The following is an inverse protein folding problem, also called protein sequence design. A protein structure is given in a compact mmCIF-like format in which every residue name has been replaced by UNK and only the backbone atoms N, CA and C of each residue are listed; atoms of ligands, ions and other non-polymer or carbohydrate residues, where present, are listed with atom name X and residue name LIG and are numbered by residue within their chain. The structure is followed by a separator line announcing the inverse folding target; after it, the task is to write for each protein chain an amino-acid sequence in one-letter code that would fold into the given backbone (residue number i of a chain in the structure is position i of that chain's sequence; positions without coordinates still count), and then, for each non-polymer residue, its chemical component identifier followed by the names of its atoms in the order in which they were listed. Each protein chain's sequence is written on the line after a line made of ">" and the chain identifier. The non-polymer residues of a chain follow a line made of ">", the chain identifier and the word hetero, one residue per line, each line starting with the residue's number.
data_IF_803217987377
#
_entry.id   IF_803217987377
#
_cell.length_a   1.000
_cell.length_b   1.000
_cell.length_c   1.000
_cell.angle_alpha   90.00
_cell.angle_beta   90.00
_cell.angle_gamma   90.00
#
_symmetry.space_group_name_H-M   'P 1'
#
loop_
_entity.id
_entity.type
_entity.pdbx_description
1 polymer ?
#
# COMPACT_ATOMS: atom_id res chain seq x y z
N UNK A 1 -24.45 4.87 6.77
CA UNK A 1 -26.41 4.83 7.33
C UNK A 1 -26.29 4.33 9.30
N UNK A 2 -27.48 4.53 9.19
CA UNK A 2 -27.85 4.14 11.34
C UNK A 2 -26.49 3.08 11.72
N UNK A 3 -26.56 2.05 10.99
CA UNK A 3 -25.67 0.50 10.72
C UNK A 3 -24.66 0.73 11.48
N UNK A 4 -23.98 1.54 10.29
CA UNK A 4 -22.65 1.94 10.24
C UNK A 4 -22.36 2.85 11.36
N UNK A 5 -23.06 3.69 12.01
CA UNK A 5 -23.22 4.66 12.77
C UNK A 5 -23.05 4.09 14.15
N UNK A 6 -23.62 2.60 14.24
CA UNK A 6 -24.12 2.05 15.60
C UNK A 6 -22.55 1.14 15.82
N UNK A 7 -22.03 0.62 14.61
CA UNK A 7 -20.57 -0.02 15.25
C UNK A 7 -20.09 0.51 15.54
N UNK A 8 -19.90 1.96 15.16
CA UNK A 8 -18.33 3.15 14.86
C UNK A 8 -18.48 4.17 16.51
N UNK A 9 -19.75 4.47 16.54
CA UNK A 9 -19.74 5.16 17.76
C UNK A 9 -19.16 4.30 19.04
N UNK A 10 -19.13 3.42 19.20
CA UNK A 10 -18.12 3.03 20.37
C UNK A 10 -17.00 2.28 19.91
N UNK A 11 -16.36 2.56 18.79
CA UNK A 11 -14.97 1.99 18.47
C UNK A 11 -14.31 3.19 17.93
N UNK A 12 -12.55 3.34 18.54
CA UNK A 12 -12.24 4.32 17.62
C UNK A 12 -11.65 3.90 16.28
N UNK A 13 -11.86 4.77 15.28
CA UNK A 13 -12.38 5.05 14.04
C UNK A 13 -11.64 5.88 13.16
N UNK A 14 -10.71 5.74 12.17
CA UNK A 14 -10.27 6.84 11.27
C UNK A 14 -10.89 6.37 10.04
N UNK A 15 -10.88 7.18 9.10
CA UNK A 15 -11.56 7.19 7.13
C UNK A 15 -10.56 8.05 6.95
N UNK A 16 -10.33 7.01 5.59
CA UNK A 16 -9.42 7.82 4.62
C UNK A 16 -10.37 8.37 3.35
N UNK A 17 -10.06 9.55 2.73
CA UNK A 17 -10.95 9.53 1.42
C UNK A 17 -10.03 9.37 0.65
N UNK A 18 -11.42 8.46 -0.39
CA UNK A 18 -11.32 8.45 -1.41
C UNK A 18 -11.58 9.17 -2.88
N UNK A 19 -11.85 8.50 -4.10
CA UNK A 19 -12.58 9.63 -5.03
C UNK A 19 -13.87 10.12 -4.95
N UNK A 20 -14.42 8.79 -4.98
CA UNK A 20 -16.25 9.33 -4.76
C UNK A 20 -16.77 9.71 -3.82
N UNK A 21 -15.95 10.02 -2.35
CA UNK A 21 -15.89 10.91 -1.21
C UNK A 21 -15.89 12.57 -1.83
N UNK A 22 -15.05 12.55 -2.45
CA UNK A 22 -14.72 14.36 -3.16
C UNK A 22 -15.89 14.98 -4.49
N UNK A 23 -16.82 13.26 -4.83
CA UNK A 23 -17.49 13.69 -6.27
C UNK A 23 -17.04 12.95 -7.53
N UNK A 24 -15.92 12.25 -7.50
CA UNK A 24 -14.99 12.30 -8.55
C UNK A 24 -14.86 10.70 -8.93
N UNK A 25 -15.25 10.12 -10.10
CA UNK A 25 -14.92 8.76 -10.25
C UNK A 25 -13.75 7.93 -10.30
N UNK A 26 -12.45 9.02 -10.48
CA UNK A 26 -10.90 8.53 -10.38
C UNK A 26 -10.38 9.57 -10.17
N UNK A 27 -9.90 10.31 -9.38
CA UNK A 27 -9.20 11.39 -8.62
C UNK A 27 -7.66 10.63 -8.47
N UNK A 28 -7.00 11.70 -8.82
CA UNK A 28 -5.91 12.21 -8.55
C UNK A 28 -5.14 13.26 -8.37
N UNK A 29 -6.32 13.98 -7.73
CA UNK A 29 -5.61 15.20 -7.03
C UNK A 29 -4.78 16.61 -7.73
N UNK A 30 -4.04 15.52 -8.00
CA UNK A 30 -2.97 16.71 -8.54
C UNK A 30 -1.84 18.05 -8.10
N UNK A 31 -1.69 17.83 -6.94
CA UNK A 31 -0.98 18.96 -5.91
C UNK A 31 -2.65 19.84 -5.93
N UNK A 32 -3.64 19.61 -5.91
CA UNK A 32 -5.47 20.64 -6.11
C UNK A 32 -5.35 21.20 -6.79
N UNK A 33 -5.16 20.88 -8.39
CA UNK A 33 -5.57 22.02 -9.29
C UNK A 33 -6.65 21.61 -9.68
N UNK A 34 -7.96 22.49 -10.26
CA UNK A 34 -9.01 22.58 -10.51
C UNK A 34 -9.58 21.56 -11.74
N UNK A 35 -9.84 20.63 -11.95
CA UNK A 35 -10.43 19.75 -13.65
C UNK A 35 -10.54 20.97 -14.47
N UNK A 36 -10.62 20.41 -15.36
CA UNK A 36 -10.86 21.19 -17.02
C UNK A 36 -12.16 20.82 -16.96
N UNK A 37 -12.46 19.44 -16.48
CA UNK A 37 -13.71 18.48 -16.60
C UNK A 37 -13.63 17.59 -17.85
N UNK A 38 -12.69 17.74 -18.63
CA UNK A 38 -12.21 16.89 -20.01
C UNK A 38 -12.26 15.45 -19.48
N UNK A 39 -13.18 14.46 -20.07
CA UNK A 39 -13.18 13.03 -20.36
C UNK A 39 -13.20 12.28 -18.36
N UNK A 40 -14.09 12.82 -17.93
CA UNK A 40 -14.45 12.70 -16.49
C UNK A 40 -13.24 13.12 -15.49
N UNK A 41 -12.71 14.60 -16.05
CA UNK A 41 -11.82 15.06 -15.27
C UNK A 41 -10.65 13.99 -14.59
N UNK A 42 -10.20 13.28 -15.83
CA UNK A 42 -8.79 12.11 -16.11
C UNK A 42 -7.73 12.84 -15.98
N UNK A 43 -7.64 14.51 -16.68
CA UNK A 43 -6.82 15.41 -16.34
C UNK A 43 -6.29 15.91 -14.28
N UNK A 44 -6.49 15.03 -13.54
CA UNK A 44 -6.03 14.59 -12.50
C UNK A 44 -6.68 16.27 -11.34
N UNK A 45 -7.34 16.95 -11.82
CA UNK A 45 -8.16 18.37 -11.11
C UNK A 45 -9.13 17.72 -9.91
N UNK A 46 -9.37 18.46 -9.17
CA UNK A 46 -10.52 18.55 -8.54
C UNK A 46 -11.74 18.88 -9.34
N UNK A 47 -13.10 18.30 -9.58
CA UNK A 47 -14.17 18.69 -10.54
C UNK A 47 -14.91 19.72 -9.53
N UNK A 48 -15.13 19.46 -7.78
CA UNK A 48 -15.88 20.09 -7.19
C UNK A 48 -14.94 21.61 -6.97
N UNK A 49 -16.22 22.52 -6.39
CA UNK A 49 -15.30 23.19 -5.49
C UNK A 49 -14.21 23.06 -4.53
N UNK A 50 -12.68 24.20 -4.13
CA UNK A 50 -12.01 23.58 -3.22
C UNK A 50 -12.45 23.90 -2.07
N UNK A 51 -13.73 24.18 -1.68
CA UNK A 51 -14.95 24.52 -0.09
C UNK A 51 -15.38 23.04 -0.34
N UNK A 52 -15.93 22.45 -0.97
CA UNK A 52 -17.13 20.80 -1.00
C UNK A 52 -15.58 20.41 -0.82
N UNK A 53 -14.51 20.41 -1.24
CA UNK A 53 -13.04 18.98 -1.36
C UNK A 53 -13.03 19.64 0.50
N UNK A 54 -12.55 20.08 1.09
CA UNK A 54 -12.25 20.67 2.32
C UNK A 54 -13.26 20.36 3.05
N UNK A 55 -14.50 20.58 3.42
CA UNK A 55 -15.36 19.86 3.81
C UNK A 55 -15.94 18.51 4.06
N UNK A 56 -15.65 17.96 2.86
CA UNK A 56 -15.60 16.28 3.30
C UNK A 56 -14.32 16.03 3.85
N UNK A 57 -13.27 16.42 3.34
CA UNK A 57 -11.88 16.39 4.54
C UNK A 57 -12.37 16.00 5.80
N UNK A 58 -12.33 17.56 6.48
CA UNK A 58 -12.49 17.87 7.65
C UNK A 58 -13.81 16.58 7.98
N UNK A 59 -14.52 16.67 7.11
CA UNK A 59 -15.73 15.52 8.35
C UNK A 59 -15.32 13.88 8.01
N UNK A 60 -14.45 13.63 7.18
CA UNK A 60 -13.62 12.26 7.72
C UNK A 60 -12.74 12.04 8.05
N UNK A 61 -11.42 13.58 8.22
CA UNK A 61 -10.63 13.00 8.96
C UNK A 61 -9.90 13.80 9.91
N UNK A 62 -11.14 14.50 10.66
CA UNK A 62 -11.41 15.02 11.71
C UNK A 62 -10.42 14.44 13.02
N UNK A 63 -10.35 12.99 13.07
CA UNK A 63 -10.16 12.37 14.02
C UNK A 63 -9.21 12.11 14.19
N UNK A 64 -7.90 12.26 12.58
CA UNK A 64 -6.48 11.83 12.54
C UNK A 64 -5.88 13.06 13.46
N UNK A 65 -4.61 12.63 13.92
CA UNK A 65 -3.78 13.67 14.38
C UNK A 65 -3.51 15.11 13.38
N UNK A 66 -3.29 15.58 14.00
CA UNK A 66 -2.57 17.14 13.21
C UNK A 66 -1.56 16.56 11.44
N UNK A 67 -2.01 17.16 10.70
CA UNK A 67 -1.21 16.75 8.96
C UNK A 67 0.27 17.21 9.59
N UNK A 68 1.58 16.07 9.23
CA UNK A 68 2.87 16.52 9.36
C UNK A 68 3.36 17.78 8.95
N UNK A 69 2.63 18.15 7.49
CA UNK A 69 2.76 19.23 7.02
C UNK A 69 1.95 19.79 6.91
N UNK A 70 1.26 20.89 7.64
CA UNK A 70 -0.53 21.72 7.41
C UNK A 70 -0.07 22.88 6.12
N UNK A 71 1.15 22.89 5.09
CA UNK A 71 1.05 23.65 4.28
C UNK A 71 -0.17 23.27 2.95
N UNK A 72 -1.17 24.02 2.69
CA UNK A 72 -1.95 23.99 1.94
C UNK A 72 -0.67 23.27 0.41
N UNK A 73 -2.04 22.66 -0.51
CA UNK A 73 -1.83 22.46 -1.83
C UNK A 73 -2.64 23.60 -2.58
N UNK A 74 -2.65 23.51 -4.01
CA UNK A 74 -3.25 24.33 -5.05
C UNK A 74 -4.81 24.82 -4.52
N UNK A 75 -5.49 25.88 -4.95
CA UNK A 75 -6.86 26.08 -3.79
C UNK A 75 -7.02 26.50 -2.98
N UNK A 76 -5.70 26.59 -2.06
CA UNK A 76 -5.65 26.72 -0.42
C UNK A 76 -6.62 24.91 -0.19
N UNK A 77 -6.92 23.90 -0.55
CA UNK A 77 -6.98 22.68 -0.57
C UNK A 77 -5.66 22.05 0.78
N UNK A 78 -6.53 21.72 2.32
CA UNK A 78 -5.53 21.12 3.12
C UNK A 78 -5.05 19.70 2.51
N UNK A 79 -3.69 18.78 3.43
CA UNK A 79 -3.23 17.95 3.70
C UNK A 79 -3.72 17.15 4.91
N UNK A 80 -4.25 15.60 4.90
CA UNK A 80 -4.15 15.16 6.11
C UNK A 80 -2.73 14.22 6.24
N UNK A 81 -2.10 13.84 5.38
CA UNK A 81 -0.97 13.08 5.49
C UNK A 81 -0.26 12.95 7.38
N UNK A 82 -0.41 11.85 8.06
CA UNK A 82 0.21 12.42 9.07
C UNK A 82 0.60 10.83 9.93
N UNK A 83 1.41 10.62 10.73
CA UNK A 83 1.33 9.56 11.68
C UNK A 83 0.57 8.87 13.21
N UNK A 84 -0.17 7.98 12.63
CA UNK A 84 -1.28 8.05 13.84
C UNK A 84 -0.47 6.77 14.91
N UNK A 85 -0.29 6.75 15.99
CA UNK A 85 0.16 5.71 16.87
C UNK A 85 -0.79 5.53 17.43
N UNK A 86 -1.23 4.02 17.86
CA UNK A 86 -1.57 3.21 18.33
C UNK A 86 -1.86 2.10 19.15
N UNK A 87 -1.33 1.64 20.75
CA UNK A 87 -1.06 0.78 21.11
C UNK A 87 0.41 0.20 20.74
N UNK A 88 1.61 1.26 20.56
CA UNK A 88 2.49 0.88 20.06
C UNK A 88 2.90 0.60 18.96
N UNK A 89 1.72 0.51 17.69
CA UNK A 89 1.54 0.51 16.14
C UNK A 89 1.59 1.85 16.06
N UNK A 90 2.80 2.50 14.72
CA UNK A 90 2.69 3.41 14.28
C UNK A 90 1.80 3.01 12.56
N UNK A 91 1.03 4.10 12.26
CA UNK A 91 0.61 3.82 10.96
C UNK A 91 0.84 5.26 10.12
N UNK A 92 1.43 5.08 9.20
CA UNK A 92 1.63 6.46 8.46
C UNK A 92 0.67 6.19 7.59
N UNK A 93 -0.22 7.33 7.75
CA UNK A 93 -1.52 7.80 7.06
C UNK A 93 -0.98 8.62 5.58
N UNK A 94 -1.28 7.70 4.73
CA UNK A 94 -0.93 8.18 2.83
C UNK A 94 -2.38 8.63 2.85
N UNK A 95 -1.47 10.19 2.07
CA UNK A 95 -2.40 11.10 0.71
C UNK A 95 -2.45 10.53 -0.82
N UNK A 96 -3.05 9.25 -0.69
CA UNK A 96 -1.68 8.97 -2.44
C UNK A 96 -2.40 9.11 -3.63
N UNK A 97 -3.37 9.55 -3.79
CA UNK A 97 -4.70 10.64 -4.76
C UNK A 97 -3.76 11.78 -4.99
N UNK A 98 -3.95 12.65 -3.91
CA UNK A 98 -3.74 14.16 -3.56
C UNK A 98 -2.55 14.80 -4.86
N UNK A 99 -1.56 13.61 -4.51
CA UNK A 99 -0.16 14.14 -5.53
C UNK A 99 0.08 13.82 -6.29
N UNK A 100 -0.61 12.67 -6.87
CA UNK A 100 -0.43 11.15 -7.93
C UNK A 100 -0.81 11.95 -9.48
N UNK A 101 0.32 11.93 -10.25
CA UNK A 101 -0.06 12.43 -11.80
C UNK A 101 -1.54 11.99 -12.24
N UNK A 102 -1.99 12.75 -12.88
CA UNK A 102 -2.67 11.83 -13.89
C UNK A 102 -2.52 11.48 -15.34
N UNK A 103 -3.13 10.68 -15.65
CA UNK A 103 -2.96 9.72 -16.69
C UNK A 103 -3.57 11.00 -18.38
N UNK A 104 -4.39 11.96 -18.55
CA UNK A 104 -4.47 12.57 -19.23
C UNK A 104 -3.79 13.82 -19.75
N UNK A 105 -3.38 13.93 -20.76
CA UNK A 105 -2.28 14.91 -21.06
C UNK A 105 -0.64 14.61 -20.93
N UNK A 106 -0.60 13.11 -19.69
CA UNK A 106 0.92 13.09 -19.52
C UNK A 106 1.38 11.50 -20.40
N UNK A 107 0.64 11.01 -20.41
CA UNK A 107 1.11 9.55 -21.30
C UNK A 107 -0.17 9.54 -22.40
N UNK A 108 0.30 8.69 -23.66
CA UNK A 108 -0.54 7.92 -24.80
C UNK A 108 -2.20 6.96 -24.21
N UNK A 109 -3.25 8.06 -24.28
CA UNK A 109 -4.69 7.25 -24.37
C UNK A 109 -4.23 5.95 -24.84
N UNK A 110 -4.82 4.63 -24.72
CA UNK A 110 -4.47 3.43 -25.10
C UNK A 110 -5.89 2.42 -24.73
N UNK A 111 -6.59 3.20 -23.91
CA UNK A 111 -8.27 2.33 -23.87
C UNK A 111 -9.30 3.48 -23.77
N UNK A 112 -10.55 2.92 -23.74
CA UNK A 112 -11.88 3.45 -23.81
C UNK A 112 -12.03 4.42 -22.87
N UNK A 113 -11.00 4.14 -21.61
CA UNK A 113 -11.00 5.68 -21.12
C UNK A 113 -9.41 6.07 -20.69
N UNK A 114 -8.81 7.23 -20.24
CA UNK A 114 -7.33 7.65 -20.13
C UNK A 114 -6.42 6.77 -19.62
N UNK A 115 -6.99 6.00 -18.15
CA UNK A 115 -7.17 5.32 -17.06
C UNK A 115 -6.53 3.79 -17.38
N UNK A 116 -7.58 3.43 -18.47
CA UNK A 116 -7.80 2.10 -18.96
C UNK A 116 -6.61 2.03 -20.15
N UNK A 117 -5.53 0.46 -19.87
CA UNK A 117 -5.12 0.28 -21.50
C UNK A 117 -5.35 -1.30 -21.69
N UNK A 118 -6.08 -1.25 -22.51
CA UNK A 118 -6.32 -2.40 -23.13
C UNK A 118 -6.06 -2.68 -24.92
N UNK A 119 -4.92 -1.96 -25.04
CA UNK A 119 -4.28 -2.20 -26.41
C UNK A 119 -3.06 -3.17 -25.82
N UNK A 120 -2.84 -4.17 -26.71
CA UNK A 120 -1.47 -5.42 -25.95
C UNK A 120 -0.22 -4.98 -26.46
N UNK A 121 -0.23 -3.84 -28.04
CA UNK A 121 0.96 -3.59 -28.03
C UNK A 121 1.52 -2.20 -27.31
N UNK A 122 1.19 -1.98 -26.15
CA UNK A 122 1.77 -0.68 -25.54
C UNK A 122 3.23 -0.62 -25.07
N UNK A 123 3.83 -0.05 -25.11
CA UNK A 123 5.14 0.15 -24.49
C UNK A 123 4.92 0.75 -22.89
N UNK A 124 5.09 -0.48 -21.78
CA UNK A 124 5.25 -0.28 -20.59
C UNK A 124 6.26 1.29 -20.33
N UNK A 125 7.38 1.79 -21.39
CA UNK A 125 8.09 2.92 -20.59
C UNK A 125 7.28 4.13 -21.16
N UNK A 126 6.42 3.63 -22.44
CA UNK A 126 5.72 5.14 -22.46
C UNK A 126 4.70 5.75 -21.42
N UNK A 127 4.52 4.89 -20.65
CA UNK A 127 3.49 5.10 -19.46
C UNK A 127 4.27 5.65 -18.13
N UNK A 128 5.40 5.05 -18.21
CA UNK A 128 6.32 5.51 -17.00
C UNK A 128 7.29 6.79 -17.00
N UNK A 129 7.14 8.07 -17.28
CA UNK A 129 7.75 8.88 -17.81
C UNK A 129 8.28 9.44 -16.93
N UNK A 130 9.44 10.47 -16.96
CA UNK A 130 10.17 10.98 -15.63
C UNK A 130 9.08 12.08 -15.63
N UNK A 131 9.19 12.26 -14.18
CA UNK A 131 8.85 13.11 -13.47
C UNK A 131 6.84 12.91 -13.10
N UNK A 132 6.55 11.93 -13.18
CA UNK A 132 5.48 11.34 -12.77
C UNK A 132 5.61 11.46 -11.45
N UNK A 133 4.19 11.40 -10.80
CA UNK A 133 4.33 11.68 -9.45
C UNK A 133 3.93 10.75 -8.69
N UNK A 134 3.59 9.68 -7.29
CA UNK A 134 2.25 9.57 -7.05
C UNK A 134 2.28 9.86 -5.32
N UNK A 135 2.91 9.71 -4.39
CA UNK A 135 3.28 10.63 -3.21
C UNK A 135 3.91 12.36 -3.41
N UNK A 136 4.72 12.58 -3.79
CA UNK A 136 5.13 13.95 -4.21
C UNK A 136 6.65 13.56 -3.06
N UNK A 137 7.16 14.71 -3.47
CA UNK A 137 8.52 14.62 -2.32
C UNK A 137 8.15 15.08 -0.73
N UNK A 138 7.23 15.60 -0.14
CA UNK A 138 6.34 15.86 0.58
C UNK A 138 6.52 14.63 2.14
N UNK A 139 5.58 14.12 1.22
CA UNK A 139 5.19 12.45 1.89
C UNK A 139 6.60 11.64 1.97
N UNK A 140 7.39 11.82 1.04
CA UNK A 140 8.69 10.91 0.90
C UNK A 140 9.19 11.24 1.89
N UNK A 141 9.31 12.83 2.00
CA UNK A 141 10.14 13.56 3.29
C UNK A 141 9.49 12.82 4.75
N UNK A 142 8.70 12.83 4.56
CA UNK A 142 7.46 12.32 5.92
C UNK A 142 7.96 10.59 6.35
N UNK A 143 7.49 10.15 5.14
CA UNK A 143 7.98 8.83 5.28
C UNK A 143 9.42 8.87 6.02
N UNK A 144 10.18 8.99 5.45
CA UNK A 144 11.91 8.75 6.13
C UNK A 144 12.09 9.16 7.61
N UNK A 145 11.46 10.30 7.58
CA UNK A 145 11.37 11.12 9.30
C UNK A 145 10.83 10.13 9.96
N UNK A 146 9.25 9.33 9.39
CA UNK A 146 8.44 8.44 10.18
C UNK A 146 9.60 6.75 10.24
N UNK A 147 10.14 6.73 9.42
CA UNK A 147 10.92 5.41 9.40
C UNK A 147 11.89 5.48 10.43
N UNK A 148 12.64 6.64 11.05
CA UNK A 148 13.41 6.75 11.56
C UNK A 148 12.97 6.26 13.38
N UNK A 149 11.58 7.24 13.20
CA UNK A 149 11.11 7.28 14.86
C UNK A 149 10.53 5.88 15.23
N UNK A 150 11.01 5.43 16.09
CA UNK A 150 10.39 4.24 16.74
C UNK A 150 9.94 4.70 18.29
N UNK A 151 10.39 5.71 18.90
CA UNK A 151 9.79 6.18 19.91
C UNK A 151 8.39 5.90 20.50
N UNK A 152 8.61 4.87 21.70
CA UNK A 152 7.17 4.14 22.40
C UNK A 152 6.51 3.07 21.11
N UNK A 153 7.04 3.06 20.01
CA UNK A 153 6.77 1.89 19.05
C UNK A 153 7.56 0.91 19.35
N UNK A 154 6.82 -0.24 18.78
CA UNK A 154 7.23 -1.54 18.47
C UNK A 154 6.88 -2.10 17.03
N UNK A 155 6.21 -1.47 16.30
CA UNK A 155 5.88 -2.20 15.18
C UNK A 155 5.32 -1.26 14.12
N UNK A 156 5.11 -0.62 13.07
CA UNK A 156 4.56 -0.27 11.74
C UNK A 156 3.89 -0.42 10.64
N UNK A 157 2.96 0.44 10.41
CA UNK A 157 2.43 0.13 8.78
C UNK A 157 2.02 1.33 7.97
N UNK A 158 1.78 1.02 6.84
CA UNK A 158 1.31 1.84 6.26
C UNK A 158 -0.32 1.96 5.77
N UNK A 159 -1.10 2.89 6.07
CA UNK A 159 -2.67 2.94 5.17
C UNK A 159 -2.31 3.78 4.13
N UNK A 160 -3.02 3.44 2.88
CA UNK A 160 -3.74 4.21 1.98
C UNK A 160 -4.48 3.79 1.17
N UNK A 161 -5.06 4.70 0.35
CA UNK A 161 -6.51 4.76 -0.07
C UNK A 161 -6.61 3.36 -1.01
N UNK A 162 -5.73 3.10 -2.02
CA UNK A 162 -5.56 1.98 -3.16
C UNK A 162 -4.15 1.36 -3.02
N UNK A 163 -4.20 -0.33 -3.65
CA UNK A 163 -2.66 -0.78 -3.78
C UNK A 163 -2.46 -0.78 -4.86
N UNK A 164 -0.68 -0.60 -4.01
CA UNK A 164 0.59 -0.18 -4.79
C UNK A 164 0.89 -0.99 -6.11
N UNK A 165 -0.08 -1.70 -6.38
CA UNK A 165 -0.20 -2.58 -7.65
C UNK A 165 -1.38 -2.65 -8.71
N UNK A 166 -1.15 -3.51 -9.92
CA UNK A 166 -2.77 -3.58 -10.82
C UNK A 166 -3.06 -5.27 -10.28
N UNK A 167 -3.49 -5.57 -9.45
CA UNK A 167 -4.33 -6.46 -9.04
C UNK A 167 -5.31 -6.79 -9.88
N UNK A 168 -6.32 -5.91 -10.35
CA UNK A 168 -7.49 -5.85 -10.93
C UNK A 168 -7.31 -6.19 -12.43
N UNK A 169 -7.31 -7.12 -12.81
CA UNK A 169 -7.70 -6.95 -14.66
C UNK A 169 -9.30 -7.17 -14.95
N UNK A 170 -10.21 -7.25 -14.78
CA UNK A 170 -11.44 -6.89 -14.67
C UNK A 170 -12.44 -6.22 -13.56
N UNK A 171 -12.80 -5.14 -14.13
CA UNK A 171 -13.71 -4.45 -13.40
C UNK A 171 -14.83 -4.38 -13.99
N UNK A 172 -16.07 -3.83 -13.00
CA UNK A 172 -17.10 -4.43 -13.23
C UNK A 172 -18.03 -5.35 -13.21
N UNK A 173 -19.40 -5.69 -14.19
CA UNK A 173 -20.30 -6.60 -14.16
C UNK A 173 -19.79 -7.58 -15.51
N UNK A 174 -19.22 -7.04 -15.99
CA UNK A 174 -18.80 -7.57 -17.66
C UNK A 174 -17.20 -8.19 -17.53
N UNK A 175 -17.66 -10.19 -17.79
CA UNK A 175 -16.02 -10.66 -18.10
C UNK A 175 -15.37 -10.57 -19.09
N UNK A 176 -15.62 -9.71 -20.35
CA UNK A 176 -15.79 -9.34 -21.14
C UNK A 176 -14.25 -7.89 -21.57
N UNK A 177 -14.75 -7.58 -20.97
CA UNK A 177 -14.17 -6.24 -20.44
C UNK A 177 -12.40 -5.93 -19.70
N UNK A 178 -11.87 -7.46 -20.29
CA UNK A 178 -10.45 -7.26 -19.37
C UNK A 178 -9.41 -6.07 -19.48
N UNK A 179 -8.84 -5.54 -18.80
CA UNK A 179 -8.23 -4.34 -18.77
C UNK A 179 -6.14 -5.28 -18.86
N UNK A 180 -5.42 -4.97 -19.09
CA UNK A 180 -3.93 -5.21 -19.49
C UNK A 180 -3.58 -4.38 -18.23
N UNK A 181 -3.80 -2.83 -18.12
CA UNK A 181 -3.61 -2.10 -17.09
C UNK A 181 -4.47 -0.94 -16.41
N UNK A 182 -4.78 -1.13 -15.26
CA UNK A 182 -5.79 0.60 -14.72
C UNK A 182 -4.82 1.17 -14.21
N UNK A 183 -4.44 2.54 -14.66
CA UNK A 183 -3.99 3.24 -14.08
C UNK A 183 -4.57 3.76 -12.70
N UNK A 184 -5.40 3.66 -12.40
CA UNK A 184 -6.62 4.23 -11.20
C UNK A 184 -5.29 3.27 -9.95
N UNK A 185 -5.24 2.53 -10.05
CA UNK A 185 -4.52 1.82 -8.93
C UNK A 185 -2.99 2.27 -8.89
N UNK A 186 -2.30 2.09 -7.85
CA UNK A 186 -1.25 2.60 -7.56
C UNK A 186 0.09 1.92 -7.65
N UNK A 187 -0.24 1.00 -8.39
CA UNK A 187 0.60 0.56 -9.59
C UNK A 187 1.38 1.37 -10.47
N UNK A 188 0.56 2.14 -10.67
CA UNK A 188 1.11 3.83 -11.61
C UNK A 188 1.75 4.80 -10.88
N UNK A 189 2.71 5.64 -11.06
CA UNK A 189 3.27 5.43 -12.20
C UNK A 189 4.48 4.89 -11.56
N UNK A 190 4.93 3.56 -12.19
CA UNK A 190 6.12 2.48 -11.95
C UNK A 190 7.00 2.97 -11.02
N UNK A 191 7.53 4.29 -11.34
CA UNK A 191 9.30 4.81 -10.90
C UNK A 191 9.14 5.20 -9.46
N UNK A 192 7.64 6.54 -9.59
CA UNK A 192 7.02 6.74 -8.18
C UNK A 192 6.70 5.75 -6.93
N UNK A 193 6.20 4.78 -7.91
CA UNK A 193 5.58 3.56 -6.94
C UNK A 193 6.81 2.81 -6.09
N UNK A 194 7.72 2.80 -6.86
CA UNK A 194 8.85 2.17 -6.69
C UNK A 194 10.10 2.93 -5.02
N UNK A 195 9.61 4.00 -5.60
CA UNK A 195 10.09 5.32 -4.42
C UNK A 195 9.57 4.98 -3.02
N UNK A 196 7.97 5.05 -3.19
CA UNK A 196 6.88 4.83 -2.19
C UNK A 196 7.19 3.55 -1.26
N UNK A 197 7.48 2.53 -1.83
CA UNK A 197 7.76 1.10 -1.68
C UNK A 197 9.11 0.92 -0.90
N UNK A 198 10.31 2.10 -1.78
CA UNK A 198 11.47 1.88 -0.82
C UNK A 198 11.18 2.57 0.25
N UNK A 199 10.96 3.46 0.52
CA UNK A 199 10.71 4.31 1.72
C UNK A 199 9.47 3.38 2.77
N UNK A 200 9.03 2.73 2.58
CA UNK A 200 8.01 1.48 3.16
C UNK A 200 9.03 0.31 3.61
N UNK A 201 9.73 -0.28 2.84
CA UNK A 201 10.77 -1.31 3.29
C UNK A 201 11.86 -0.98 4.36
N UNK A 202 12.70 0.28 4.01
CA UNK A 202 13.43 1.17 4.99
C UNK A 202 12.57 1.01 6.89
N UNK A 203 11.68 1.01 6.69
CA UNK A 203 11.13 1.22 7.91
C UNK A 203 10.14 -0.36 8.45
N UNK A 204 10.54 -1.56 7.49
CA UNK A 204 10.20 -2.63 7.86
C UNK A 204 8.41 -2.70 8.18
N UNK A 205 7.81 -1.76 7.46
CA UNK A 205 5.98 -1.49 7.78
C UNK A 205 5.42 -2.24 6.23
N UNK A 206 4.35 -2.87 6.91
CA UNK A 206 3.27 -3.35 5.73
C UNK A 206 2.37 -2.50 5.16
N UNK A 207 1.70 -3.09 4.57
CA UNK A 207 0.82 -1.86 3.39
C UNK A 207 -0.15 -2.67 3.83
N UNK A 208 -1.22 -1.14 4.02
CA UNK A 208 -3.09 -1.39 4.06
C UNK A 208 -3.58 -0.70 3.38
N UNK A 209 -4.71 -1.38 2.93
CA UNK A 209 -5.32 -0.05 1.44
C UNK A 209 -6.95 -0.56 1.37
N UNK A 210 -7.49 -0.66 0.31
CA UNK A 210 -8.80 -0.54 0.13
C UNK A 210 -9.33 -0.47 -1.59
N UNK A 211 -10.25 0.37 -2.07
CA UNK A 211 -10.66 0.70 -3.40
C UNK A 211 -10.66 -0.30 -4.47
N UNK A 212 -10.13 -1.39 -4.33
CA UNK A 212 -10.09 -2.14 -5.49
C UNK A 212 -11.10 -3.29 -5.87
N UNK A 213 -12.02 -2.82 -4.80
CA UNK A 213 -13.15 -4.05 -5.05
C UNK A 213 -12.86 -5.56 -4.85
N UNK A 214 -11.59 -5.86 -4.36
CA UNK A 214 -11.06 -6.97 -4.13
C UNK A 214 -9.93 -7.19 -3.23
N UNK A 215 -10.36 -7.97 -2.47
CA UNK A 215 -9.56 -8.38 -1.36
C UNK A 215 -8.52 -9.54 -1.91
N UNK A 216 -7.14 -8.87 -1.52
CA UNK A 216 -5.99 -9.33 -1.84
C UNK A 216 -4.66 -9.05 -0.85
N UNK A 217 -4.03 -10.19 -0.88
CA UNK A 217 -2.42 -9.94 -0.08
C UNK A 217 -1.21 -10.43 -1.09
N UNK A 218 -0.93 -9.39 -1.26
CA UNK A 218 0.88 -9.21 -2.41
C UNK A 218 1.52 -9.15 -1.37
N UNK A 219 3.09 -9.69 -2.07
CA UNK A 219 4.27 -9.08 -1.07
C UNK A 219 4.49 -8.56 -2.35
N UNK A 220 5.31 -7.16 -2.55
CA UNK A 220 5.47 -6.75 -2.93
C UNK A 220 7.11 -6.76 -3.77
N UNK A 221 7.13 -6.69 -5.26
CA UNK A 221 8.68 -6.56 -5.53
C UNK A 221 9.04 -5.31 -6.12
N UNK A 222 10.36 -4.67 -5.79
CA UNK A 222 10.46 -3.36 -6.76
C UNK A 222 11.79 -3.81 -7.36
N UNK A 223 12.63 -4.01 -7.03
CA UNK A 223 14.02 -4.45 -7.57
C UNK A 223 14.17 -5.94 -8.53
N UNK A 224 13.66 -7.03 -7.45
CA UNK A 224 13.33 -8.15 -7.40
C UNK A 224 11.79 -8.97 -6.89
N UNK A 225 11.49 -10.07 -7.00
CA UNK A 225 10.29 -10.43 -6.48
C UNK A 225 10.29 -10.67 -5.34
N UNK A 226 9.36 -10.40 -4.48
CA UNK A 226 9.87 -10.29 -2.84
C UNK A 226 10.77 -9.61 -2.04
N UNK A 227 11.16 -8.27 -2.42
CA UNK A 227 11.94 -7.47 -2.02
C UNK A 227 11.20 -6.20 -1.35
N UNK A 228 10.38 -6.58 -1.08
CA UNK A 228 9.32 -5.39 -0.73
C UNK A 228 8.22 -5.55 0.09
N UNK A 229 7.49 -4.75 0.80
CA UNK A 229 7.00 -4.95 1.82
C UNK A 229 5.05 -6.18 1.07
N UNK A 230 5.25 -6.62 2.81
CA UNK A 230 3.65 -7.45 2.38
C UNK A 230 2.43 -6.29 2.21
N UNK A 231 1.61 -6.22 1.85
CA UNK A 231 0.26 -5.49 1.38
C UNK A 231 -1.23 -6.51 1.25
N UNK A 232 -2.12 -5.66 2.07
CA UNK A 232 -3.46 -6.11 2.17
C UNK A 232 -4.62 -5.23 1.66
N UNK A 233 -4.72 -5.69 0.41
CA UNK A 233 -5.73 -4.68 0.18
C UNK A 233 -7.34 -5.31 0.71
N UNK A 234 -8.09 -4.72 1.42
CA UNK A 234 -8.96 -5.11 2.24
C UNK A 234 -10.59 -5.03 0.94
N UNK A 235 -11.55 -6.09 1.17
CA UNK A 235 -12.48 -6.52 0.75
C UNK A 235 -13.36 -4.96 0.85
N UNK A 236 -13.78 -4.59 -0.21
CA UNK A 236 -14.88 -4.08 -0.15
C UNK A 236 -16.14 -4.69 1.01
N UNK A 237 -16.78 -3.38 2.19
CA UNK A 237 -17.80 -3.79 2.85
C UNK A 237 -19.21 -4.11 2.25
N UNK A 238 -19.32 -3.45 1.32
CA UNK A 238 -20.55 -3.67 0.13
C UNK A 238 -19.89 -3.52 -1.16
N UNK A 239 -20.13 -4.31 -2.24
CA UNK A 239 -19.46 -4.63 -3.21
C UNK A 239 -20.38 -4.25 -4.35
N UNK A 240 -20.68 -3.29 -5.02
CA UNK A 240 -21.23 -2.95 -6.31
C UNK A 240 -20.73 -3.19 -7.34
N UNK A 241 -19.12 -3.19 -7.84
CA UNK A 241 -18.32 -3.36 -8.93
C UNK A 241 -17.83 -4.01 -8.22
N UNK A 242 -17.30 -5.12 -9.26
CA UNK A 242 -16.09 -6.31 -8.72
C UNK A 242 -14.72 -6.25 -9.20
N UNK A 243 -13.85 -5.79 -8.65
CA UNK A 243 -12.65 -5.95 -8.99
C UNK A 243 -12.53 -7.62 -9.30
N UNK A 244 -11.92 -8.19 -9.87
CA UNK A 244 -11.51 -9.84 -9.99
C UNK A 244 -9.50 -9.52 -10.53
N UNK A 245 -9.08 -10.84 -10.01
CA UNK A 245 -7.81 -11.00 -10.31
C UNK A 245 -7.75 -11.86 -11.55
N UNK A 246 -7.06 -11.61 -12.31
CA UNK A 246 -6.91 -13.05 -13.48
C UNK A 246 -5.24 -12.86 -13.71
N UNK A 247 -5.25 -14.29 -14.40
CA UNK A 247 -3.77 -14.58 -14.06
C UNK A 247 -3.46 -13.49 -15.59
N UNK A 248 -2.10 -13.03 -15.36
CA UNK A 248 -1.59 -11.90 -16.56
C UNK A 248 -1.45 -12.85 -17.75
N UNK A 249 -0.63 -13.79 -17.93
CA UNK A 249 -0.76 -14.75 -19.07
C UNK A 249 -1.77 -15.27 -19.65
N UNK A 250 -3.24 -15.91 -18.76
CA UNK A 250 -3.75 -16.41 -19.12
C UNK A 250 -4.97 -15.89 -20.49
N UNK A 251 -4.97 -16.31 -21.55
CA UNK A 251 -5.47 -15.78 -22.94
C UNK A 251 -6.62 -16.28 -22.69
N UNK A 252 -7.57 -17.15 -22.41
CA UNK A 252 -8.56 -17.32 -22.10
C UNK A 252 -9.78 -16.52 -21.63
N UNK A 253 -10.01 -15.21 -21.91
CA UNK A 253 -10.64 -14.07 -21.32
C UNK A 253 -12.48 -14.30 -21.95
N UNK A 254 -12.59 -15.47 -21.82
CA UNK A 254 -13.98 -15.89 -22.08
C UNK A 254 -15.25 -16.66 -20.67
N UNK A 255 -15.62 -15.45 -20.33
CA UNK A 255 -16.61 -16.04 -19.88
C UNK A 255 -16.91 -16.97 -17.94
N UNK A 256 -16.50 -16.03 -17.03
CA UNK A 256 -16.48 -17.28 -15.81
C UNK A 256 -15.25 -16.93 -15.36
N UNK A 257 -15.64 -16.94 -14.14
CA UNK A 257 -14.49 -16.93 -12.92
C UNK A 257 -13.92 -17.91 -13.31
N UNK A 258 -12.57 -17.94 -12.67
CA UNK A 258 -11.44 -18.94 -12.92
C UNK A 258 -11.88 -20.51 -12.55
N UNK A 259 -11.89 -21.64 -13.69
CA UNK A 259 -12.56 -22.38 -13.21
C UNK A 259 -11.24 -23.14 -12.65
N UNK A 260 -11.43 -23.82 -11.25
CA UNK A 260 -10.11 -24.51 -10.92
C UNK A 260 -10.04 -23.31 -9.19
N UNK A 261 -10.45 -24.12 -7.74
CA UNK A 261 -10.22 -23.72 -6.63
C UNK A 261 -9.93 -22.20 -6.42
N UNK A 262 -10.54 -22.09 -5.28
CA UNK A 262 -10.05 -20.66 -4.67
C UNK A 262 -8.17 -21.18 -4.58
N UNK A 263 -7.25 -19.54 -5.14
CA UNK A 263 -6.07 -19.42 -5.01
C UNK A 263 -5.24 -20.21 -6.27
N UNK A 264 -6.26 -20.95 -7.33
CA UNK A 264 -5.49 -21.38 -8.39
C UNK A 264 -3.65 -20.35 -9.12
N UNK A 265 -4.09 -18.76 -9.08
CA UNK A 265 -3.16 -17.98 -9.54
C UNK A 265 -2.47 -17.74 -8.41
N UNK A 266 -1.65 -17.90 -7.47
CA UNK A 266 -0.46 -17.72 -6.46
C UNK A 266 0.33 -17.63 -7.12
N UNK A 267 1.43 -16.55 -6.42
CA UNK A 267 3.05 -16.57 -6.84
C UNK A 267 3.56 -15.82 -7.66
N UNK A 268 4.44 -15.87 -8.27
CA UNK A 268 5.08 -14.05 -8.79
C UNK A 268 4.76 -14.21 -9.61
N UNK A 269 4.05 -12.42 -10.56
CA UNK A 269 3.91 -12.38 -11.16
C UNK A 269 3.95 -10.70 -11.96
N UNK A 270 4.23 -10.34 -13.14
CA UNK A 270 4.21 -9.40 -13.59
C UNK A 270 2.80 -8.63 -14.12
N UNK A 271 2.30 -7.32 -13.26
CA UNK A 271 1.18 -6.69 -13.32
C UNK A 271 1.44 -6.31 -14.87
N UNK A 272 0.13 -5.94 -15.48
CA UNK A 272 0.19 -4.92 -16.74
C UNK A 272 1.36 -3.64 -16.68
N UNK A 273 1.66 -3.31 -15.75
CA UNK A 273 2.46 -2.00 -15.60
C UNK A 273 4.08 -2.38 -15.09
N UNK A 274 4.01 -4.12 -15.37
CA UNK A 274 5.60 -4.44 -15.42
C UNK A 274 5.90 -4.67 -13.94
N UNK A 275 5.09 -3.57 -12.72
CA UNK A 275 5.25 -4.56 -11.51
C UNK A 275 5.18 -5.69 -10.56
N UNK A 276 6.76 -6.02 -10.56
CA UNK A 276 6.67 -7.72 -9.77
C UNK A 276 5.85 -7.71 -8.68
N UNK A 277 5.32 -8.42 -8.60
CA UNK A 277 4.13 -8.64 -7.49
C UNK A 277 3.77 -10.73 -7.41
N UNK A 278 3.95 -11.09 -5.74
CA UNK A 278 3.73 -12.15 -5.73
C UNK A 278 2.39 -12.37 -4.69
N UNK A 279 1.23 -12.71 -5.82
CA UNK A 279 0.10 -13.19 -5.15
C UNK A 279 0.38 -14.01 -4.03
N UNK A 280 -0.19 -13.95 -2.70
CA UNK A 280 -0.10 -14.83 -1.56
C UNK A 280 -1.68 -15.53 -2.18
N UNK A 281 -2.73 -14.70 -1.69
CA UNK A 281 -4.41 -14.89 -1.68
C UNK A 281 -5.33 -13.99 -2.51
N UNK A 282 -5.95 -13.83 -3.01
CA UNK A 282 -7.58 -13.17 -3.55
C UNK A 282 -8.84 -13.90 -3.49
N UNK A 283 -9.73 -12.93 -3.14
CA UNK A 283 -10.76 -13.21 -3.14
C UNK A 283 -12.20 -12.86 -4.23
N UNK A 284 -11.81 -13.45 -5.30
CA UNK A 284 -12.65 -13.28 -6.62
C UNK A 284 -13.86 -13.39 -5.97
N UNK A 285 -15.37 -12.81 -6.60
CA UNK A 285 -16.14 -12.66 -6.06
C UNK A 285 -17.07 -14.32 -7.28
N UNK A 286 -17.48 -15.15 -6.38
CA UNK A 286 -17.96 -16.52 -7.19
C UNK A 286 -19.38 -16.41 -7.73
N UNK A 287 -19.93 -15.58 -7.71
CA UNK A 287 -21.55 -15.20 -7.80
C UNK A 287 -21.60 -14.27 -7.67
N UNK A 288 -21.42 -12.77 -9.16
CA UNK A 288 -22.36 -11.27 -8.45
C UNK A 288 -23.58 -11.52 -8.59
N UNK A 289 -24.16 -12.37 -9.07
CA UNK A 289 -25.90 -12.49 -9.03
C UNK A 289 -25.81 -12.30 -7.91
N UNK A 290 -25.69 -13.45 -7.12
CA UNK A 290 -25.79 -13.62 -5.82
C UNK A 290 -24.88 -13.26 -4.44
N UNK A 291 -25.73 -12.24 -3.66
CA UNK A 291 -25.42 -11.50 -2.88
C UNK A 291 -24.69 -12.15 -1.68
N UNK A 292 -24.52 -13.04 -1.39
CA UNK A 292 -23.60 -13.67 0.07
C UNK A 292 -22.46 -14.65 -0.87
N UNK A 293 -22.35 -13.76 -2.23
CA UNK A 293 -21.01 -14.49 -3.17
C UNK A 293 -20.08 -13.57 -4.06
N UNK A 294 -20.13 -12.44 -3.72
CA UNK A 294 -20.07 -10.68 -3.97
C UNK A 294 -18.27 -10.76 -4.01
N UNK A 295 -17.90 -11.37 -2.77
CA UNK A 295 -16.35 -11.23 -2.35
C UNK A 295 -16.07 -9.47 -1.22
N UNK A 296 -17.09 -9.45 -1.32
CA UNK A 296 -17.90 -8.13 0.06
C UNK A 296 -17.51 -8.66 1.29
N UNK A 297 -16.72 -8.09 2.39
CA UNK A 297 -16.25 -8.20 3.38
C UNK A 297 -15.46 -7.41 4.21
N UNK A 298 -14.57 -8.09 5.01
CA UNK A 298 -13.83 -7.13 5.74
C UNK A 298 -12.69 -7.57 6.12
N UNK A 299 -11.33 -6.94 6.31
CA UNK A 299 -9.99 -7.52 6.67
C UNK A 299 -10.00 -7.10 8.62
N UNK A 300 -9.09 -7.71 9.21
CA UNK A 300 -8.47 -7.64 10.63
C UNK A 300 -7.06 -7.74 10.30
N UNK A 301 -6.41 -7.25 10.60
CA UNK A 301 -4.93 -7.32 10.66
C UNK A 301 -4.41 -7.24 12.51
N UNK A 302 -3.99 -8.43 12.41
CA UNK A 302 -3.33 -8.69 14.03
C UNK A 302 -1.60 -8.15 14.21
N UNK A 303 -1.77 -7.22 15.14
CA UNK A 303 -0.05 -7.17 15.43
C UNK A 303 0.12 -7.79 16.99
N UNK A 304 1.31 -8.73 16.63
CA UNK A 304 2.02 -9.78 17.57
C UNK A 304 3.50 -8.80 18.20
N UNK A 305 3.41 -7.50 18.91
CA UNK A 305 4.24 -6.90 19.50
C UNK A 305 5.20 -7.51 20.27
N UNK A 306 5.24 -8.65 20.91
CA UNK A 306 6.24 -8.90 21.59
C UNK A 306 7.36 -10.21 20.24
N UNK A 307 6.60 -10.33 19.47
CA UNK A 307 7.09 -11.46 18.00
C UNK A 307 7.45 -10.37 17.00
N UNK A 308 6.80 -9.35 17.05
CA UNK A 308 7.05 -8.81 15.58
C UNK A 308 6.61 -9.35 14.43
N UNK A 309 5.40 -10.01 15.08
CA UNK A 309 4.26 -10.37 13.49
C UNK A 309 3.33 -10.22 13.78
N UNK A 310 3.02 -10.09 12.39
CA UNK A 310 1.45 -9.67 11.71
C UNK A 310 0.96 -10.54 10.96
N UNK A 311 -0.59 -10.73 11.10
CA UNK A 311 -1.45 -11.42 10.87
C UNK A 311 -2.66 -10.94 9.84
N UNK A 312 -2.70 -10.91 8.60
CA UNK A 312 -3.89 -10.66 7.76
C UNK A 312 -5.17 -11.99 7.76
N UNK A 313 -6.11 -11.36 8.02
CA UNK A 313 -7.67 -12.16 7.93
C UNK A 313 -8.36 -11.43 6.76
N UNK A 314 -9.12 -11.97 6.27
CA UNK A 314 -9.95 -11.73 5.46
C UNK A 314 -11.08 -12.56 5.20
N UNK A 315 -12.36 -11.43 5.89
CA UNK A 315 -13.65 -12.12 6.74
C UNK A 315 -15.08 -11.98 5.20
N UNK A 316 -15.49 -12.89 4.87
CA UNK A 316 -16.65 -12.63 3.95
C UNK A 316 -17.85 -12.05 4.73
N UNK A 317 -18.58 -11.17 4.18
CA UNK A 317 -19.07 -10.45 4.91
C UNK A 317 -21.06 -11.16 5.82
N UNK A 318 -21.06 -12.58 5.13
CA UNK A 318 -22.09 -13.42 5.24
C UNK A 318 -21.62 -14.53 5.73
N UNK A 319 -20.99 -14.71 7.37
CA UNK A 319 -20.31 -15.60 7.55
C UNK A 319 -20.29 -15.98 8.99
N UNK A 320 -20.89 -17.03 9.58
CA UNK A 320 -20.96 -17.48 10.87
C UNK A 320 -19.09 -17.57 11.38
N UNK A 321 -19.36 -16.67 12.44
CA UNK A 321 -18.01 -16.22 13.12
C UNK A 321 -17.35 -17.45 14.02
N UNK A 322 -18.80 -18.32 14.42
CA UNK A 322 -18.34 -19.48 15.85
C UNK A 322 -17.85 -20.73 14.95
N UNK A 323 -18.07 -20.74 13.17
CA UNK A 323 -17.47 -21.52 12.69
C UNK A 323 -15.81 -21.64 12.35
N UNK A 324 -15.12 -20.53 13.30
CA UNK A 324 -13.53 -20.29 13.79
C UNK A 324 -12.89 -20.20 12.21
N UNK A 325 -11.68 -20.10 11.66
CA UNK A 325 -10.95 -19.89 11.25
C UNK A 325 -11.21 -19.83 9.41
N UNK A 326 -11.82 -20.95 9.42
CA UNK A 326 -12.20 -21.98 8.25
C UNK A 326 -13.45 -21.14 7.46
N UNK A 327 -13.67 -20.45 8.04
CA UNK A 327 -14.93 -19.73 7.64
C UNK A 327 -14.17 -18.09 6.79
N UNK A 328 -13.04 -18.12 6.78
CA UNK A 328 -12.47 -16.65 5.96
C UNK A 328 -12.29 -17.03 4.85
N UNK A 329 -12.10 -16.11 3.95
CA UNK A 329 -11.83 -16.47 2.04
C UNK A 329 -10.88 -17.49 2.01
N UNK A 330 -10.87 -17.79 0.95
CA UNK A 330 -9.46 -18.80 1.08
C UNK A 330 -7.76 -18.64 0.61
N UNK A 331 -7.05 -19.25 1.38
CA UNK A 331 -5.64 -18.65 1.58
C UNK A 331 -5.52 -17.81 2.50
N UNK A 332 -6.27 -17.24 3.30
CA UNK A 332 -5.99 -16.16 4.62
C UNK A 332 -6.34 -17.33 5.89
N UNK A 333 -5.74 -17.26 6.77
CA UNK A 333 -5.11 -15.81 7.39
C UNK A 333 -3.41 -16.10 7.08
N UNK A 334 -2.78 -14.92 6.52
CA UNK A 334 -1.09 -15.07 6.09
C UNK A 334 -0.80 -14.21 7.53
N UNK A 335 0.36 -14.96 8.29
CA UNK A 335 1.21 -14.21 9.03
C UNK A 335 2.65 -14.15 8.50
N UNK A 336 3.48 -13.33 8.74
CA UNK A 336 4.90 -13.06 8.45
C UNK A 336 5.37 -11.78 9.74
N UNK A 337 6.69 -12.03 10.02
CA UNK A 337 6.97 -11.05 10.54
C UNK A 337 7.83 -9.59 10.28
N UNK A 338 7.72 -8.74 10.75
CA UNK A 338 7.99 -7.41 10.44
C UNK A 338 9.29 -7.27 9.36
N UNK A 339 10.35 -7.79 10.03
CA UNK A 339 11.82 -8.02 9.28
C UNK A 339 11.29 -8.57 7.73
N UNK A 340 10.59 -9.44 7.63
CA UNK A 340 10.38 -9.89 6.23
C UNK A 340 10.06 -8.79 5.09
N UNK A 341 9.37 -7.60 5.53
CA UNK A 341 9.05 -6.46 4.94
C UNK A 341 10.11 -6.00 4.23
N UNK A 342 11.44 -6.44 4.65
CA UNK A 342 12.89 -6.37 3.38
C UNK A 342 12.84 -7.72 3.37
N UNK A 343 12.86 -7.90 1.90
CA UNK A 343 12.78 -9.19 1.50
C UNK A 343 14.41 -9.18 0.67
N UNK A 344 14.86 -8.54 0.60
CA UNK A 344 16.27 -8.15 -0.37
C UNK A 344 17.30 -8.97 0.48
N UNK A 345 18.21 -9.72 -0.92
CA UNK A 345 19.23 -10.35 -0.70
C UNK A 345 20.47 -9.83 -0.19
N UNK A 346 20.68 -9.67 1.03
CA UNK A 346 22.12 -9.09 1.43
C UNK A 346 23.50 -9.46 0.53
N UNK A 347 24.34 -8.61 0.51
CA UNK A 347 25.53 -8.92 -0.45
C UNK A 347 26.76 -9.36 0.64
N UNK A 348 26.24 -8.71 2.05
CA UNK A 348 26.95 -9.57 3.44
C UNK A 348 26.25 -8.76 4.46
N UNK A 349 27.39 -9.28 5.39
CA UNK A 349 26.74 -9.28 6.76
C UNK A 349 27.56 -8.49 7.49
N UNK A 350 27.48 -7.47 8.60
CA UNK A 350 28.64 -6.36 8.98
C UNK A 350 28.90 -7.72 11.01
N UNK A 351 29.84 -7.63 11.17
CA UNK A 351 30.54 -7.72 12.64
C UNK A 351 29.02 -8.02 13.32
N UNK A 352 28.94 -9.23 14.06
CA UNK A 352 28.24 -9.46 14.87
C UNK A 352 28.10 -8.93 16.14
N UNK A 353 26.86 -7.91 16.63
CA UNK A 353 27.19 -7.34 17.90
C UNK A 353 26.04 -7.52 18.47
N UNK A 354 26.71 -7.36 20.10
CA UNK A 354 25.47 -6.97 21.40
C UNK A 354 24.38 -5.83 21.46
N UNK A 355 23.51 -6.44 21.31
CA UNK A 355 22.57 -5.71 21.74
C UNK A 355 21.62 -5.37 23.06
N UNK A 356 21.74 -3.75 23.67
CA UNK A 356 21.42 -3.63 25.22
C UNK A 356 20.36 -3.89 25.42
N UNK A 357 19.77 -4.54 25.02
CA UNK A 357 18.23 -5.06 25.60
C UNK A 357 17.51 -5.82 24.34
N UNK A 358 16.69 -6.58 24.72
CA UNK A 358 15.16 -7.44 23.33
C UNK A 358 14.61 -5.88 22.98
N UNK A 359 13.96 -6.36 22.10
CA UNK A 359 13.65 -4.87 20.70
C UNK A 359 14.03 -4.34 21.05
N UNK A 360 15.73 -3.85 20.58
CA UNK A 360 16.29 -3.09 20.38
C UNK A 360 16.45 -2.42 18.83
N UNK A 361 16.09 -1.01 18.72
CA UNK A 361 15.92 -0.19 18.09
C UNK A 361 17.60 -0.13 17.20
N UNK A 362 17.58 -0.60 15.45
CA UNK A 362 18.94 -0.51 15.10
C UNK A 362 18.27 0.62 13.47
N UNK A 363 19.44 1.19 13.39
CA UNK A 363 19.62 2.12 12.18
C UNK A 363 20.53 1.70 11.72
N UNK A 364 20.45 1.66 10.24
CA UNK A 364 21.68 1.43 9.36
C UNK A 364 21.51 2.35 7.80
N UNK A 365 23.18 3.26 7.94
CA UNK A 365 22.87 4.29 7.05
C UNK A 365 24.07 3.94 5.94
N UNK A 366 24.07 4.16 4.75
CA UNK A 366 25.09 4.23 3.75
C UNK A 366 25.50 5.27 3.91
N UNK A 367 27.28 5.94 3.73
CA UNK A 367 28.39 6.38 4.08
C UNK A 367 28.59 7.27 2.67
N UNK A 368 28.09 6.56 1.43
CA UNK A 368 28.50 7.10 0.83
C UNK A 368 27.56 7.69 0.12
N UNK A 369 26.17 7.50 -0.01
CA UNK A 369 24.72 8.13 -0.40
C UNK A 369 24.34 8.82 0.85
N UNK A 370 24.47 8.53 2.28
CA UNK A 370 23.75 9.03 3.64
C UNK A 370 22.15 8.71 3.55
N UNK A 371 21.81 8.01 2.47
CA UNK A 371 20.73 6.90 2.35
C UNK A 371 20.49 6.44 3.57
N UNK A 372 19.10 6.14 4.40
CA UNK A 372 18.91 5.55 5.46
C UNK A 372 18.61 3.77 4.81
N UNK A 373 19.35 3.02 5.02
CA UNK A 373 19.05 1.48 4.54
C UNK A 373 17.67 1.31 4.93
N UNK A 374 17.91 0.84 6.34
CA UNK A 374 16.92 0.44 6.97
C UNK A 374 16.58 1.21 8.92
N UNK A 375 15.86 1.21 9.24
CA UNK A 375 15.52 1.50 10.51
C UNK A 375 14.65 0.45 11.30
N UNK A 376 14.25 -0.44 12.24
CA UNK A 376 13.69 -0.94 12.48
C UNK A 376 14.28 -2.20 14.14
N UNK A 377 13.34 -2.55 15.05
CA UNK A 377 13.44 -2.98 15.99
C UNK A 377 14.23 -4.66 15.46
N UNK A 378 15.03 -4.98 17.06
CA UNK A 378 15.54 -6.27 16.16
C UNK A 378 15.09 -7.04 17.48
N UNK A 379 14.51 -8.63 17.71
CA UNK A 379 14.15 -9.12 18.44
C UNK A 379 15.48 -10.05 18.77
N UNK A 380 16.06 -10.65 20.15
CA UNK A 380 17.38 -10.69 20.48
C UNK A 380 18.28 -10.33 21.04
N UNK A 381 19.49 -10.69 21.32
CA UNK A 381 20.42 -9.85 22.28
C UNK A 381 21.79 -10.09 20.92
N UNK A 382 21.61 -10.45 20.11
CA UNK A 382 22.87 -10.25 18.76
C UNK A 382 22.20 -10.00 17.88
N UNK A 383 22.81 -8.81 16.86
CA UNK A 383 22.74 -8.47 15.23
C UNK A 383 24.04 -8.65 14.47
N UNK A 384 23.79 -9.88 13.41
CA UNK A 384 24.70 -9.05 12.64
C UNK A 384 23.95 -8.71 11.47
N UNK A 385 24.50 -7.27 11.58
CA UNK A 385 23.45 -6.29 10.74
C UNK A 385 23.63 -6.78 8.83
N UNK A 386 22.49 -7.18 7.98
CA UNK A 386 22.24 -7.54 6.81
C UNK A 386 22.84 -5.85 5.92
N UNK A 387 23.43 -6.13 4.94
CA UNK A 387 23.87 -5.09 4.08
C UNK A 387 23.83 -5.00 2.65
N UNK A 388 23.52 -4.10 1.91
CA UNK A 388 23.27 -4.19 0.41
C UNK A 388 23.61 -3.64 -0.37
N UNK A 389 24.70 -3.10 -0.20
CA UNK A 389 26.37 -2.41 -0.91
C UNK A 389 27.57 -2.92 -0.26
N UNK A 390 28.56 -2.70 -1.01
CA UNK A 390 29.86 -3.02 -0.36
C UNK A 390 30.16 -1.35 0.37
N UNK A 391 30.04 -0.87 -0.02
CA UNK A 391 29.93 0.80 0.55
C UNK A 391 30.40 0.33 1.87
N UNK A 392 30.42 1.62 3.14
CA UNK A 392 30.80 1.90 4.50
C UNK A 392 29.00 2.55 4.79
N UNK A 393 29.28 1.80 5.89
CA UNK A 393 28.25 1.91 6.82
C UNK A 393 27.88 2.21 8.20
N UNK A 394 27.63 3.09 8.65
CA UNK A 394 26.69 3.62 10.10
C UNK A 394 26.04 2.81 10.63
N UNK A 395 26.17 2.50 11.66
CA UNK A 395 25.05 1.35 12.32
C UNK A 395 24.69 1.85 13.78
N UNK A 396 23.49 2.23 14.17
CA UNK A 396 23.27 2.87 15.42
C UNK A 396 22.49 2.49 16.08
N UNK A 397 22.64 1.77 17.42
CA UNK A 397 21.87 0.71 18.51
C UNK A 397 21.67 1.44 19.31
N UNK A 398 20.43 0.98 20.21
CA UNK A 398 19.81 1.69 21.47
C UNK A 398 19.06 3.14 20.99
N UNK A 399 18.44 3.35 19.64
CA UNK A 399 18.66 4.61 19.68
C UNK A 399 17.19 5.54 20.33
N UNK A 400 16.33 4.26 20.92
CA UNK A 400 15.20 4.63 21.95
C UNK A 400 15.30 5.06 23.31
N UNK A 401 15.83 3.99 23.82
CA UNK A 401 16.67 3.57 25.67
C UNK A 401 18.03 4.15 25.80
N UNK A 402 18.34 5.11 26.42
CA UNK A 402 19.87 4.85 26.89
C UNK A 402 21.24 5.56 25.75
N UNK A 403 22.33 4.79 26.24
CA UNK A 403 23.37 5.66 25.31
C UNK A 403 23.18 4.49 23.59
N UNK A 404 23.24 5.73 23.12
CA UNK A 404 23.54 4.91 21.56
C UNK A 404 24.92 4.47 21.03
N UNK A 405 25.13 3.13 21.39
CA UNK A 405 26.65 2.57 20.16
C UNK A 405 26.30 3.27 18.89
N UNK A 406 27.16 4.06 18.19
CA UNK A 406 26.91 4.22 17.04
C UNK A 406 28.44 3.46 16.59
N UNK A 407 28.36 2.89 15.15
CA UNK A 407 29.54 2.16 14.70
C UNK A 407 29.90 2.66 13.18
N UNK A 408 30.55 3.40 12.97
CA UNK A 408 31.14 4.08 11.55
C UNK A 408 31.94 3.59 10.61
N UNK A 409 32.07 3.63 9.76
CA UNK A 409 32.98 2.90 8.66
C UNK A 409 32.64 1.29 8.28
N UNK A 410 31.89 0.47 8.77
CA UNK A 410 31.41 -0.46 9.10
C UNK A 410 31.45 -1.13 7.68
N UNK A 411 31.68 -2.41 7.14
CA UNK A 411 31.46 -2.89 5.97
C UNK A 411 31.23 -4.46 6.20
N UNK A 412 30.01 -4.56 5.32
CA UNK A 412 29.70 -6.11 5.05
C UNK A 412 30.78 -7.59 4.73
N UNK A 413 31.18 -8.34 5.24
CA UNK A 413 32.04 -9.77 4.96
C UNK A 413 31.03 -10.07 4.02
#
# INVERSE_FOLDING_TARGET
>A
GVQFAEVMKDRPTICILDDHDVGHPNIWGEGGKASSGIKGASDGGYMFPASFVQMVERQQTWNLPDPYDATPIEQGIGVYYTDLNVGGVSFAILEDRKFKSAPLGNIPEMGPRPDHIIDPSYDRAAVDLPGLKLLGERQLDFLDAWARDWDGISMKAALSQTAFCGAVHIHGNEDASRLLADLDCNGWPQTARNEALRALRRAHASHLCGDQHLAVTVRHGIDDYRDGPYAFTAPAIVNTMYGRWWHPEDEEVGGGSPVGGPNKWVGDYEDGLGNKITMLAYANPEDRKVREKRGDGYGIVRFHKPSGETTFECWPRFVDLSAGDSTQYPGWPISFFASENDGRKPVGYLQEVDLPYGNTVVELTNEATGELVYCHRVAGKFFAAPVFSKDKHTLKIGKTRGEVMILNGVVGN
#
